data_IF_023076555553
#
_entry.id   IF_023076555553
#
_cell.length_a   1.000
_cell.length_b   1.000
_cell.length_c   1.000
_cell.angle_alpha   90.00
_cell.angle_beta   90.00
_cell.angle_gamma   90.00
#
_symmetry.space_group_name_H-M   'P 1'
#
loop_
_entity.id
_entity.type
_entity.pdbx_description
1 polymer ?
#
# COMPACT_ATOMS: atom_id res chain seq x y z
N UNK A 1 9.01 8.55 -6.98
CA UNK A 1 9.24 7.37 -7.76
C UNK A 1 8.77 7.02 -9.19
N UNK A 2 9.13 6.69 -9.93
CA UNK A 2 8.18 6.36 -11.26
C UNK A 2 7.44 4.81 -10.08
N UNK A 3 5.88 4.92 -11.39
CA UNK A 3 5.02 3.80 -11.00
C UNK A 3 5.79 2.85 -12.13
N UNK A 4 6.69 1.83 -11.32
CA UNK A 4 7.21 1.31 -12.77
C UNK A 4 5.73 -0.48 -12.67
N UNK A 5 6.15 -0.84 -13.74
CA UNK A 5 5.16 -2.36 -14.19
C UNK A 5 5.28 -3.35 -13.16
N UNK A 6 5.98 -3.02 -12.45
CA UNK A 6 6.26 -4.53 -11.49
C UNK A 6 5.31 -4.87 -10.76
N UNK A 7 4.14 -3.73 -9.95
CA UNK A 7 3.36 -3.98 -9.02
C UNK A 7 2.26 -4.37 -9.74
N UNK A 8 1.72 -4.54 -11.13
CA UNK A 8 1.16 -5.59 -11.66
C UNK A 8 1.68 -6.81 -11.71
N UNK A 9 2.86 -7.22 -11.75
CA UNK A 9 3.32 -8.74 -11.60
C UNK A 9 2.40 -9.10 -10.12
N UNK A 10 1.83 -8.83 -9.10
CA UNK A 10 2.30 -9.39 -7.76
C UNK A 10 0.80 -8.72 -7.46
N UNK A 11 0.17 -7.67 -7.58
CA UNK A 11 -0.93 -7.28 -7.17
C UNK A 11 -1.95 -7.28 -8.23
N UNK A 12 -3.18 -8.28 -7.52
CA UNK A 12 -3.79 -8.96 -8.00
C UNK A 12 -5.25 -7.81 -8.87
N UNK A 13 -5.20 -6.89 -7.98
CA UNK A 13 -5.95 -5.96 -7.46
C UNK A 13 -6.17 -4.37 -8.67
N UNK A 14 -4.17 -4.76 -8.60
CA UNK A 14 -4.11 -3.01 -9.58
C UNK A 14 -4.45 -3.62 -11.04
N UNK A 15 -4.55 -2.19 -11.46
CA UNK A 15 -4.92 -2.06 -12.91
C UNK A 15 -3.58 -1.31 -13.35
N UNK A 16 -3.91 -0.20 -12.60
CA UNK A 16 -2.79 0.93 -13.90
C UNK A 16 -2.31 2.19 -12.62
N UNK A 17 -1.43 2.70 -12.55
CA UNK A 17 -1.15 3.81 -11.96
C UNK A 17 0.03 5.06 -12.12
N UNK A 18 -0.22 6.79 -12.02
CA UNK A 18 0.46 7.33 -12.16
C UNK A 18 0.96 8.53 -11.34
N UNK A 19 2.17 8.43 -11.60
CA UNK A 19 2.25 9.67 -10.39
C UNK A 19 1.90 11.41 -11.07
N UNK A 20 0.75 11.64 -9.92
CA UNK A 20 0.14 13.01 -10.24
C UNK A 20 1.01 14.19 -9.84
N UNK A 21 1.88 14.36 -9.36
CA UNK A 21 2.45 15.40 -8.53
C UNK A 21 3.48 15.07 -7.64
N UNK A 22 5.19 15.13 -8.00
CA UNK A 22 5.97 15.16 -7.26
C UNK A 22 5.99 15.96 -5.87
N UNK A 23 5.78 16.02 -4.58
CA UNK A 23 5.53 16.82 -3.78
C UNK A 23 7.39 17.13 -3.09
N UNK A 24 7.72 15.69 -2.56
CA UNK A 24 9.10 16.07 -2.11
C UNK A 24 9.87 14.49 -2.69
N UNK A 25 10.91 14.54 -2.23
CA UNK A 25 11.39 13.43 -2.14
C UNK A 25 11.12 12.25 -1.37
N UNK A 26 10.36 12.44 -0.63
CA UNK A 26 9.25 11.05 0.12
C UNK A 26 8.01 11.28 -0.15
N UNK A 27 7.22 12.13 -0.54
CA UNK A 27 6.06 12.13 -0.50
C UNK A 27 5.91 12.81 -1.94
N UNK A 28 4.65 11.68 -2.97
CA UNK A 28 3.84 12.29 -3.76
C UNK A 28 2.27 11.64 -3.77
N UNK A 29 1.54 12.73 -5.07
CA UNK A 29 0.27 12.20 -5.54
C UNK A 29 0.28 11.42 -6.55
N UNK A 30 -0.46 10.34 -6.02
CA UNK A 30 -0.60 9.00 -7.41
C UNK A 30 -1.82 9.02 -7.63
N UNK A 31 -2.64 8.76 -8.54
CA UNK A 31 -3.72 8.74 -8.88
C UNK A 31 -3.40 6.74 -9.74
N UNK A 32 -4.40 6.08 -9.21
CA UNK A 32 -4.18 4.71 -8.75
C UNK A 32 -5.58 4.19 -9.18
N UNK A 33 -5.60 3.39 -10.44
CA UNK A 33 -6.85 2.34 -10.73
C UNK A 33 -6.90 1.08 -10.47
N UNK A 34 -8.34 0.43 -9.96
CA UNK A 34 -8.39 -1.17 -9.64
C UNK A 34 -9.05 -1.37 -10.58
N UNK A 35 -8.62 -3.07 -10.50
CA UNK A 35 -9.33 -3.84 -11.65
C UNK A 35 -10.80 -4.01 -11.02
N UNK A 36 -11.74 -4.41 -11.97
CA UNK A 36 -13.52 -4.55 -12.11
C UNK A 36 -13.25 -5.53 -10.99
N UNK A 37 -13.94 -6.16 -10.07
CA UNK A 37 -14.20 -7.54 -9.35
C UNK A 37 -15.15 -7.97 -9.66
N UNK A 38 -16.17 -7.38 -10.40
CA UNK A 38 -17.59 -8.39 -10.21
C UNK A 38 -18.14 -7.75 -11.59
N UNK A 39 -18.77 -8.27 -12.52
CA UNK A 39 -19.43 -7.65 -13.77
C UNK A 39 -20.65 -6.17 -13.02
N UNK A 40 -21.23 -6.80 -11.66
CA UNK A 40 -22.18 -5.76 -11.35
C UNK A 40 -21.42 -4.86 -10.86
N UNK A 41 -20.35 -4.60 -10.72
CA UNK A 41 -20.09 -3.26 -10.18
C UNK A 41 -18.93 -2.40 -10.75
N UNK A 42 -18.93 -1.20 -10.53
CA UNK A 42 -18.17 -0.22 -11.23
C UNK A 42 -16.81 -0.95 -10.88
N UNK A 43 -15.35 -0.08 -11.53
CA UNK A 43 -14.39 -0.14 -11.32
C UNK A 43 -13.73 0.54 -10.25
N UNK A 44 -12.99 0.67 -9.30
CA UNK A 44 -12.77 2.14 -8.23
C UNK A 44 -11.21 2.90 -8.27
N UNK A 45 -11.08 4.04 -8.92
CA UNK A 45 -10.09 4.70 -8.75
C UNK A 45 -9.70 4.95 -7.14
N UNK A 46 -8.57 5.72 -7.13
CA UNK A 46 -7.76 6.15 -5.81
C UNK A 46 -6.82 7.49 -5.83
N UNK A 47 -7.19 8.30 -5.66
CA UNK A 47 -6.06 9.52 -5.44
C UNK A 47 -5.39 9.71 -4.13
N UNK A 48 -4.30 9.27 -4.29
CA UNK A 48 -3.73 8.81 -3.19
C UNK A 48 -2.36 9.95 -2.67
N UNK A 49 -2.21 10.72 -1.28
CA UNK A 49 -0.89 11.32 -0.95
C UNK A 49 -0.23 9.75 -0.42
N UNK A 50 0.74 9.51 -0.97
CA UNK A 50 1.81 8.91 -0.63
C UNK A 50 2.66 9.04 -0.01
N UNK A 51 3.28 9.03 1.23
CA UNK A 51 4.73 8.87 1.96
C UNK A 51 5.39 7.83 2.24
N UNK A 52 7.11 7.78 1.83
CA UNK A 52 7.49 6.79 2.77
C UNK A 52 9.01 7.42 2.75
N UNK A 53 9.08 6.37 4.09
CA UNK A 53 10.35 6.52 4.90
C UNK A 53 11.13 5.17 5.23
N UNK A 54 12.46 5.10 5.40
CA UNK A 54 12.85 4.13 5.99
C UNK A 54 13.76 4.79 7.85
N UNK A 55 13.21 4.04 7.86
CA UNK A 55 13.75 4.50 9.58
C UNK A 55 14.85 3.66 9.94
N UNK A 56 15.86 4.12 11.41
CA UNK A 56 17.29 3.35 11.84
C UNK A 56 17.66 2.43 11.91
N UNK A 57 16.33 1.14 12.16
CA UNK A 57 16.70 -0.27 12.30
C UNK A 57 16.40 -0.35 11.33
N UNK A 58 16.00 0.16 9.90
CA UNK A 58 15.78 -0.89 8.93
C UNK A 58 14.30 -0.75 8.85
N UNK A 59 13.79 -0.48 9.46
CA UNK A 59 11.96 -0.65 9.27
C UNK A 59 11.74 0.31 7.44
N UNK A 60 10.64 0.00 6.36
CA UNK A 60 10.20 0.77 5.54
C UNK A 60 9.03 0.96 5.96
N UNK A 61 8.71 2.12 5.89
CA UNK A 61 7.30 2.64 5.61
C UNK A 61 6.88 2.93 4.73
N UNK A 62 5.43 2.72 4.01
CA UNK A 62 5.05 3.68 3.00
C UNK A 62 3.21 3.68 3.84
N UNK A 63 2.94 4.65 3.71
CA UNK A 63 1.72 5.63 4.13
C UNK A 63 0.61 5.81 3.34
N UNK A 64 -0.83 5.62 2.72
CA UNK A 64 -1.65 5.94 1.93
C UNK A 64 -2.63 6.85 2.53
N UNK A 65 -3.06 8.16 2.00
CA UNK A 65 -4.63 8.31 2.59
C UNK A 65 -4.82 9.41 1.49
N UNK A 66 -6.18 8.51 0.89
CA UNK A 66 -6.92 9.65 -0.18
C UNK A 66 -6.94 11.11 0.09
N UNK A 67 -6.34 12.18 -1.04
CA UNK A 67 -6.79 13.63 -1.12
C UNK A 67 -7.72 13.69 -2.21
N UNK A 68 -7.88 14.64 -2.36
CA UNK A 68 -8.48 15.61 -3.16
C UNK A 68 -7.40 16.58 -4.07
N UNK A 69 -7.10 15.96 -5.42
CA UNK A 69 -6.23 16.94 -6.11
C UNK A 69 -6.68 17.50 -7.23
N UNK A 70 -6.47 18.77 -7.67
CA UNK A 70 -6.67 19.52 -9.21
C UNK A 70 -6.75 18.28 -10.33
N UNK A 71 -5.71 17.92 -10.46
CA UNK A 71 -4.81 16.96 -11.76
C UNK A 71 -5.37 15.84 -11.44
N UNK A 72 -5.65 15.18 -10.57
CA UNK A 72 -6.33 13.97 -10.54
C UNK A 72 -8.29 13.98 -10.35
N UNK A 73 -8.49 14.09 -11.38
CA UNK A 73 -9.87 14.20 -11.92
C UNK A 73 -10.41 12.98 -11.40
N UNK A 74 -12.02 12.60 -11.17
CA UNK A 74 -12.83 11.44 -11.38
C UNK A 74 -12.99 10.86 -12.46
N UNK A 75 -12.13 9.64 -13.22
CA UNK A 75 -12.36 9.16 -14.40
C UNK A 75 -13.47 8.85 -14.57
N UNK A 76 -14.56 9.30 -15.71
CA UNK A 76 -15.77 8.58 -16.26
C UNK A 76 -16.07 7.32 -16.08
N UNK A 77 -17.43 6.94 -15.31
CA UNK A 77 -17.25 5.26 -15.62
C UNK A 77 -16.93 4.66 -14.36
N UNK A 78 -15.74 5.31 -13.57
CA UNK A 78 -15.03 4.99 -12.43
C UNK A 78 -15.88 5.50 -10.85
N UNK A 79 -16.13 4.87 -10.13
CA UNK A 79 -16.77 5.36 -8.62
C UNK A 79 -14.96 5.45 -8.10
N UNK A 80 -14.65 6.88 -7.32
CA UNK A 80 -13.81 7.14 -6.58
C UNK A 80 -13.71 7.06 -4.84
N UNK A 81 -13.02 5.46 -4.85
CA UNK A 81 -12.82 5.23 -3.66
C UNK A 81 -11.86 6.04 -2.18
N UNK A 82 -12.29 5.66 -1.08
CA UNK A 82 -11.59 6.63 -0.25
C UNK A 82 -10.35 5.44 0.51
N UNK A 83 -9.15 6.17 0.73
CA UNK A 83 -8.59 5.42 1.89
C UNK A 83 -8.73 6.14 2.80
N UNK A 84 -9.01 5.95 4.09
CA UNK A 84 -9.14 7.09 5.26
C UNK A 84 -7.55 7.09 5.73
N UNK A 85 -6.83 5.60 6.20
CA UNK A 85 -5.73 5.37 6.65
C UNK A 85 -5.18 4.15 5.69
N UNK A 86 -3.90 3.56 5.90
CA UNK A 86 -3.63 2.61 5.25
C UNK A 86 -1.53 2.49 4.91
N UNK A 87 -0.96 1.42 4.40
CA UNK A 87 0.32 1.33 4.27
C UNK A 87 0.79 0.04 4.15
N UNK A 88 1.89 0.14 3.96
CA UNK A 88 3.20 -1.32 4.51
C UNK A 88 3.94 -0.98 5.80
N UNK A 89 3.87 -1.70 6.29
CA UNK A 89 4.99 -1.56 7.26
C UNK A 89 6.21 -3.41 6.86
N UNK A 90 7.48 -2.68 6.33
CA UNK A 90 8.45 -3.75 6.52
C UNK A 90 9.80 -3.71 7.06
N UNK A 91 9.48 -4.60 8.50
CA UNK A 91 10.46 -4.73 8.89
C UNK A 91 11.52 -6.25 8.69
N UNK A 92 12.85 -6.00 8.62
CA UNK A 92 13.28 -6.77 8.57
C UNK A 92 13.24 -7.75 9.83
N UNK A 93 13.19 -9.51 9.24
CA UNK A 93 13.10 -10.18 10.80
C UNK A 93 14.86 -10.48 10.56
N UNK A 94 14.63 -10.30 12.15
CA UNK A 94 15.91 -10.56 13.33
C UNK A 94 15.92 -12.42 12.74
N UNK A 95 17.80 -12.99 12.45
CA UNK A 95 17.41 -13.67 12.57
C UNK A 95 17.62 -14.27 13.81
N UNK A 96 16.91 -14.88 14.54
CA UNK A 96 17.37 -15.96 15.80
C UNK A 96 18.27 -16.86 15.59
N UNK A 97 19.18 -16.82 15.96
CA UNK A 97 20.85 -17.47 16.13
C UNK A 97 19.75 -18.90 16.58
N UNK A 98 18.83 -19.66 16.29
CA UNK A 98 18.44 -20.87 16.59
C UNK A 98 19.50 -21.60 16.55
N UNK A 99 19.79 -22.51 17.19
CA UNK A 99 21.04 -23.64 16.59
C UNK A 99 21.21 -23.88 15.25
N UNK A 100 22.26 -23.40 14.44
CA UNK A 100 22.45 -24.06 13.48
C UNK A 100 21.91 -25.65 13.21
N UNK A 101 21.40 -25.56 12.06
CA UNK A 101 20.36 -26.77 11.48
C UNK A 101 21.54 -27.58 11.11
N UNK A 102 21.53 -28.50 11.96
CA UNK A 102 23.18 -29.73 12.00
C UNK A 102 23.69 -29.55 10.82
N UNK A 103 24.72 -29.60 10.75
CA UNK A 103 25.90 -30.02 9.92
C UNK A 103 25.35 -30.57 9.10
N UNK A 104 25.28 -30.82 7.93
CA UNK A 104 24.68 -32.39 6.56
C UNK A 104 25.73 -33.41 6.99
N UNK A 105 24.76 -34.46 7.06
CA UNK A 105 25.74 -35.63 7.66
C UNK A 105 27.51 -35.22 6.37
N UNK A 106 27.41 -34.87 5.64
CA UNK A 106 28.51 -34.97 4.89
C UNK A 106 29.63 -33.39 5.08
N UNK A 107 29.31 -33.44 6.48
CA UNK A 107 30.28 -31.62 6.47
C UNK A 107 30.16 -30.53 5.90
N UNK A 108 29.38 -30.47 4.75
CA UNK A 108 29.29 -28.97 4.38
C UNK A 108 28.34 -28.38 5.54
N UNK A 109 29.00 -26.94 5.08
CA UNK A 109 28.53 -25.94 5.84
C UNK A 109 26.95 -25.75 5.40
N UNK A 110 26.36 -25.16 6.05
CA UNK A 110 25.04 -24.76 5.68
C UNK A 110 24.82 -23.10 4.56
N UNK A 111 24.01 -23.61 3.83
CA UNK A 111 23.61 -22.15 2.76
C UNK A 111 23.48 -21.11 3.66
N UNK A 112 23.63 -20.36 2.87
CA UNK A 112 23.51 -18.68 3.87
C UNK A 112 22.14 -18.19 3.62
N UNK A 113 21.88 -18.02 4.78
CA UNK A 113 20.01 -17.92 5.10
C UNK A 113 19.66 -16.99 4.39
N UNK A 114 18.47 -16.58 3.66
CA UNK A 114 18.43 -15.98 2.90
C UNK A 114 17.51 -14.88 3.82
N UNK A 115 17.76 -13.66 3.34
CA UNK A 115 17.04 -12.12 4.10
C UNK A 115 15.78 -12.43 3.99
N UNK A 116 15.16 -12.16 4.67
CA UNK A 116 13.51 -12.10 5.23
C UNK A 116 13.35 -10.91 5.59
N UNK A 117 12.04 -10.24 5.50
CA UNK A 117 11.20 -9.24 5.80
C UNK A 117 9.78 -9.62 5.82
N UNK A 118 9.34 -9.00 7.46
CA UNK A 118 7.97 -9.00 7.82
C UNK A 118 7.02 -7.73 7.29
N UNK A 119 5.79 -8.17 6.52
CA UNK A 119 5.44 -7.31 5.50
C UNK A 119 4.12 -7.29 6.22
N UNK A 120 3.83 -5.79 6.81
CA UNK A 120 2.17 -5.70 7.33
C UNK A 120 1.38 -4.87 6.09
N UNK A 121 0.40 -5.37 6.06
CA UNK A 121 -0.60 -4.29 5.08
C UNK A 121 -1.47 -3.92 5.92
N UNK A 122 -1.58 -2.78 6.22
CA UNK A 122 -2.71 -1.91 7.25
C UNK A 122 -3.68 -1.48 6.17
N UNK A 123 -4.63 -1.80 6.00
CA UNK A 123 -6.20 -0.67 5.12
C UNK A 123 -7.12 0.00 5.50
N UNK A 124 -7.56 1.05 5.42
CA UNK A 124 -8.67 1.52 6.06
C UNK A 124 -9.93 2.02 4.94
N UNK A 125 -10.78 1.20 4.64
CA UNK A 125 -10.79 2.37 3.24
C UNK A 125 -12.70 2.15 2.88
N UNK A 126 -13.06 2.99 2.37
CA UNK A 126 -14.58 3.25 2.19
C UNK A 126 -14.31 3.11 0.33
N UNK A 127 -15.22 1.46 -0.09
CA UNK A 127 -15.50 1.37 -1.45
C UNK A 127 -16.05 2.60 -2.38
N UNK A 128 -16.84 3.10 -1.73
CA UNK A 128 -17.72 4.05 -2.22
C UNK A 128 -19.06 3.52 -2.94
N UNK A 129 -20.20 3.64 -2.81
CA UNK A 129 -20.90 3.16 -3.82
C UNK A 129 -22.70 2.73 -3.68
N UNK A 130 -22.97 2.19 -4.47
CA UNK A 130 -24.60 1.67 -4.40
C UNK A 130 -25.03 0.52 -2.90
N UNK A 131 -23.87 -0.17 -3.01
CA UNK A 131 -23.58 -1.17 -1.70
C UNK A 131 -23.98 -0.46 -0.71
N UNK A 132 -23.63 0.62 -0.19
CA UNK A 132 -23.48 1.32 1.05
C UNK A 132 -24.86 2.11 0.98
N UNK A 133 -26.00 1.97 0.29
CA UNK A 133 -27.23 2.54 0.23
C UNK A 133 -28.27 2.26 0.76
N UNK A 134 -28.09 0.14 0.30
CA UNK A 134 -29.04 -0.69 0.35
C UNK A 134 -28.65 -1.11 1.63
N UNK A 135 -28.99 -1.08 2.96
CA UNK A 135 -28.87 -1.21 4.24
C UNK A 135 -29.67 -2.58 4.57
N UNK A 136 -29.44 -3.77 3.68
CA UNK A 136 -29.79 -4.99 3.60
C UNK A 136 -28.11 -5.68 4.19
N UNK A 137 -28.40 -5.94 5.38
CA UNK A 137 -26.96 -7.19 5.84
C UNK A 137 -26.27 -8.32 5.75
N UNK A 138 -26.21 -7.69 3.71
CA UNK A 138 -25.31 -8.66 3.16
C UNK A 138 -23.73 -7.74 2.45
N UNK A 139 -23.07 -6.68 3.53
CA UNK A 139 -22.68 -5.80 3.00
C UNK A 139 -21.21 -7.13 2.51
N UNK A 140 -20.77 -7.43 1.59
CA UNK A 140 -19.86 -8.30 1.13
C UNK A 140 -18.55 -7.41 0.85
N UNK A 141 -18.11 -5.97 2.15
CA UNK A 141 -17.21 -5.35 2.12
C UNK A 141 -16.17 -5.54 3.24
N UNK A 142 -16.34 -5.91 4.24
CA UNK A 142 -15.48 -6.69 4.85
C UNK A 142 -14.98 -8.35 3.76
N UNK A 143 -15.63 -8.72 3.57
CA UNK A 143 -14.90 -9.85 2.65
C UNK A 143 -14.07 -9.56 1.76
N UNK A 144 -14.58 -8.37 0.51
CA UNK A 144 -13.30 -7.84 -0.58
C UNK A 144 -13.07 -7.67 0.17
N UNK A 145 -12.55 -6.36 1.07
CA UNK A 145 -11.56 -5.80 1.42
C UNK A 145 -10.14 -7.01 2.21
N UNK A 146 -10.94 -7.80 3.13
CA UNK A 146 -9.96 -9.32 3.33
C UNK A 146 -9.63 -9.57 2.21
N UNK A 147 -10.29 -10.09 1.50
CA UNK A 147 -9.63 -11.13 0.26
C UNK A 147 -8.60 -10.15 -0.42
N UNK A 148 -8.53 -8.89 -0.85
CA UNK A 148 -7.58 -7.88 -1.35
C UNK A 148 -6.57 -7.79 -0.39
N UNK A 149 -6.63 -7.88 0.67
CA UNK A 149 -5.13 -7.87 1.50
C UNK A 149 -4.79 -8.61 1.26
N UNK A 150 -5.37 -10.06 1.72
CA UNK A 150 -4.79 -11.47 1.28
C UNK A 150 -3.88 -11.42 0.16
N UNK A 151 -4.78 -11.38 -1.12
CA UNK A 151 -3.99 -11.78 -2.38
C UNK A 151 -3.10 -10.56 -2.68
N UNK A 152 -2.83 -9.60 -1.55
CA UNK A 152 -1.71 -8.49 -2.16
C UNK A 152 -0.63 -9.11 -1.55
N UNK A 153 -1.07 -9.75 0.24
CA UNK A 153 -0.04 -10.27 0.73
C UNK A 153 0.99 -11.23 0.06
N UNK A 154 -0.06 -12.37 -0.68
CA UNK A 154 0.25 -13.58 -0.83
C UNK A 154 1.02 -13.52 -1.91
N UNK A 155 0.42 -12.44 -3.21
CA UNK A 155 1.65 -12.09 -4.22
C UNK A 155 2.62 -11.09 -4.09
N UNK A 156 2.82 -10.56 -3.02
CA UNK A 156 4.15 -9.78 -2.78
C UNK A 156 4.73 -10.98 -2.46
N UNK A 157 4.47 -12.01 -1.85
CA UNK A 157 5.33 -13.49 -0.76
C UNK A 157 6.10 -13.74 -2.16
N UNK A 158 5.02 -14.28 -3.22
CA UNK A 158 5.24 -15.29 -4.39
C UNK A 158 6.30 -14.33 -5.20
N UNK A 159 6.03 -13.35 -5.46
CA UNK A 159 6.97 -12.51 -5.94
C UNK A 159 8.22 -12.37 -5.92
N UNK A 160 8.48 -11.91 -4.51
CA UNK A 160 10.09 -12.12 -3.84
C UNK A 160 10.23 -13.11 -3.81
N UNK A 161 9.63 -14.39 -3.44
CA UNK A 161 10.10 -15.97 -3.63
C UNK A 161 10.76 -16.43 -4.71
N UNK A 162 10.32 -16.18 -6.31
CA UNK A 162 10.86 -16.15 -7.18
C UNK A 162 11.57 -15.27 -7.71
N UNK A 163 11.87 -13.61 -7.12
CA UNK A 163 13.27 -13.51 -7.16
C UNK A 163 14.09 -13.65 -6.76
N UNK A 164 14.64 -14.45 -6.43
CA UNK A 164 15.88 -14.72 -5.80
C UNK A 164 16.56 -13.71 -4.93
N UNK A 165 16.00 -12.96 -4.09
CA UNK A 165 16.80 -11.76 -4.04
C UNK A 165 17.84 -10.95 -4.68
N UNK A 166 17.93 -11.25 -5.88
CA UNK A 166 18.51 -10.75 -6.74
C UNK A 166 18.21 -9.41 -6.97
N UNK A 167 17.71 -8.08 -6.46
CA UNK A 167 17.69 -7.13 -6.72
C UNK A 167 19.03 -6.40 -6.20
N UNK A 168 19.85 -5.79 -7.44
CA UNK A 168 20.83 -4.59 -6.75
C UNK A 168 20.39 -3.53 -5.90
N UNK A 169 20.72 -3.43 -4.80
CA UNK A 169 20.14 -2.95 -3.67
C UNK A 169 19.49 -1.13 -4.39
N UNK A 170 18.17 -1.59 -4.37
CA UNK A 170 17.81 -0.43 -4.70
C UNK A 170 17.30 0.55 -3.21
N UNK A 171 19.24 1.12 -3.18
CA UNK A 171 19.33 2.09 -1.73
C UNK A 171 17.99 2.92 -2.24
N UNK A 172 16.69 2.84 -1.92
CA UNK A 172 16.41 4.04 -1.69
C UNK A 172 17.15 5.30 -0.69
N UNK A 173 17.38 6.70 -1.32
CA UNK A 173 18.64 7.82 -1.09
C UNK A 173 17.92 7.76 0.39
N UNK A 174 19.19 7.06 1.36
CA UNK A 174 18.61 7.88 2.60
C UNK A 174 18.99 9.87 2.52
N UNK A 175 17.58 9.72 1.96
CA UNK A 175 17.25 11.20 2.35
C UNK A 175 17.16 11.56 3.59
N UNK A 176 17.71 12.53 4.70
CA UNK A 176 17.58 12.73 5.87
C UNK A 176 16.13 13.53 6.09
N UNK A 177 15.33 12.52 6.65
CA UNK A 177 14.10 13.63 7.15
C UNK A 177 14.31 14.74 7.62
N UNK A 178 13.81 15.67 6.70
CA UNK A 178 13.59 17.12 7.36
C UNK A 178 13.52 17.07 8.72
N UNK A 179 14.61 17.56 9.66
CA UNK A 179 14.88 18.21 10.72
C UNK A 179 13.55 19.12 11.53
N UNK A 180 12.31 19.00 10.82
CA UNK A 180 11.92 20.34 10.99
C UNK A 180 10.32 19.36 10.12
N UNK A 181 9.48 19.26 10.94
CA UNK A 181 8.28 19.58 10.50
C UNK A 181 7.94 20.97 10.21
N UNK A 182 7.69 21.78 9.16
CA UNK A 182 6.87 23.16 8.57
C UNK A 182 6.00 23.36 9.79
N UNK A 183 5.73 24.10 11.02
CA UNK A 183 5.10 24.60 11.77
C UNK A 183 4.28 25.15 10.45
N UNK A 184 2.66 24.69 10.57
CA UNK A 184 1.85 25.69 9.39
C UNK A 184 2.50 25.03 8.22
N UNK A 185 1.73 23.95 7.52
CA UNK A 185 0.99 23.70 5.97
C UNK A 185 0.02 24.07 6.54
N UNK A 186 -0.88 25.26 6.46
CA UNK A 186 -1.99 25.35 6.47
C UNK A 186 -2.99 24.95 5.52
N UNK A 187 -3.17 23.36 5.89
CA UNK A 187 -3.95 22.58 5.07
C UNK A 187 -5.57 23.67 4.14
N UNK A 188 -5.35 23.88 3.01
CA UNK A 188 -6.33 24.50 2.39
C UNK A 188 -6.84 23.03 1.36
N UNK A 189 -6.94 22.00 2.33
CA UNK A 189 -8.13 21.04 1.54
C UNK A 189 -9.14 20.87 2.54
N UNK A 190 -10.66 21.13 2.12
CA UNK A 190 -11.57 21.08 2.93
C UNK A 190 -12.04 19.73 3.44
N UNK A 191 -12.05 19.71 4.86
CA UNK A 191 -11.96 18.68 5.73
C UNK A 191 -13.42 18.13 5.15
N UNK A 192 -13.74 16.20 4.44
CA UNK A 192 -14.84 16.06 4.01
C UNK A 192 -16.02 16.32 5.18
N UNK A 193 -17.44 16.59 4.69
CA UNK A 193 -18.09 16.33 6.01
C UNK A 193 -18.61 15.22 6.10
N UNK A 194 -18.10 14.78 7.55
CA UNK A 194 -18.81 14.20 8.63
C UNK A 194 -20.14 14.19 8.72
N UNK A 195 -21.38 14.17 7.66
CA UNK A 195 -22.33 14.28 8.54
C UNK A 195 -22.87 13.29 9.31
N UNK A 196 -22.71 13.65 10.14
CA UNK A 196 -23.55 13.35 11.82
C UNK A 196 -24.83 14.05 11.63
N UNK A 197 -26.40 13.06 11.29
CA UNK A 197 -27.33 13.68 10.96
C UNK A 197 -28.12 12.45 12.66
N UNK A 198 -27.55 12.99 13.69
CA UNK A 198 -28.74 12.64 14.78
C UNK A 198 -30.01 13.79 14.93
N UNK A 199 -30.87 13.17 15.12
CA UNK A 199 -32.01 13.74 15.50
C UNK A 199 -33.41 14.49 14.33
N UNK A 200 -34.78 14.23 14.01
CA UNK A 200 -35.68 13.63 15.31
C UNK A 200 -36.63 12.75 14.74
#
# INVERSE_FOLDING_TARGET
MSFGDERAEWDAMFAEARVVEAIDGHTDVVHMCLKRTSLWTRSRDLCLLRYWKREENGTYLVFFKSVSHPKCHRPWGRVRALIYSGGYIISPLQHSDGPLSPACICGAPPPPRKPRSQVEHVLEMDVSGWSSWVGIGLSSHPVFLRDSLLLSVAGLREYFACRGGATPGLLLPRHPAPSHLPHHIHHRYPALPVGLSSRA
#
